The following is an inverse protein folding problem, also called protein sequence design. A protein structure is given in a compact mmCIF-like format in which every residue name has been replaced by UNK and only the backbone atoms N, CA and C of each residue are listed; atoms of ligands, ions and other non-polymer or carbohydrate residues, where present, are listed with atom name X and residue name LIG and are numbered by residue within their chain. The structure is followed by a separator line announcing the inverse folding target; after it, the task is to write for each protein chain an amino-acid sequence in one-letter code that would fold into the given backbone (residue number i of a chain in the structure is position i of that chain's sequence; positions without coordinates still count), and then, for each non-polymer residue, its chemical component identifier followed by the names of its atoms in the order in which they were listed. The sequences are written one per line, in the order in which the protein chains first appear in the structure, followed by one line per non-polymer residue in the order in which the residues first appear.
data_IF_889656314649
#
_entry.id   IF_889656314649
#
_cell.length_a   1.000
_cell.length_b   1.000
_cell.length_c   1.000
_cell.angle_alpha   90.00
_cell.angle_beta   90.00
_cell.angle_gamma   90.00
#
_symmetry.space_group_name_H-M   'P 1'
#
loop_
_entity.id
_entity.type
_entity.pdbx_description
1 polymer ?
#
# COMPACT_ATOMS: atom_id res chain seq x y z
N UNK A 1 10.15 14.70 -1.58
CA UNK A 1 9.82 13.72 -2.67
C UNK A 1 9.83 15.19 -3.84
N UNK A 2 10.74 15.09 -4.43
CA UNK A 2 10.78 15.63 -6.03
C UNK A 2 10.38 15.00 -7.02
N UNK A 3 10.25 15.43 -8.34
CA UNK A 3 10.03 14.77 -9.99
C UNK A 3 11.60 14.20 -9.81
N UNK A 4 12.98 15.04 -9.51
CA UNK A 4 14.33 14.28 -9.73
C UNK A 4 14.35 12.94 -8.70
N UNK A 5 13.76 13.12 -7.52
CA UNK A 5 14.12 11.85 -7.01
C UNK A 5 13.24 10.87 -7.24
N UNK A 6 11.87 10.73 -7.73
CA UNK A 6 11.64 10.05 -8.61
C UNK A 6 11.91 9.42 -9.81
N UNK A 7 12.92 9.69 -10.78
CA UNK A 7 13.41 10.09 -11.73
C UNK A 7 14.61 8.85 -11.40
N UNK A 8 15.01 9.56 -10.37
CA UNK A 8 16.29 9.24 -9.60
C UNK A 8 16.37 7.30 -9.06
N UNK A 9 14.78 7.03 -8.62
CA UNK A 9 14.45 5.76 -8.36
C UNK A 9 14.51 4.92 -9.35
N UNK A 10 14.38 5.13 -10.81
CA UNK A 10 14.50 4.49 -11.88
C UNK A 10 13.51 3.65 -12.46
N UNK A 11 13.14 3.35 -13.78
CA UNK A 11 12.02 2.81 -13.80
C UNK A 11 12.03 1.25 -13.91
N UNK A 12 12.75 0.81 -13.12
CA UNK A 12 12.78 -0.59 -12.67
C UNK A 12 11.79 -0.55 -11.06
N UNK A 13 12.06 0.51 -10.64
CA UNK A 13 11.21 0.64 -9.29
C UNK A 13 9.25 0.75 -9.92
N UNK A 14 9.19 1.43 -10.73
CA UNK A 14 8.10 1.90 -11.31
C UNK A 14 7.38 0.32 -11.86
N UNK A 15 8.40 -0.05 -12.97
CA UNK A 15 7.95 -1.52 -13.49
C UNK A 15 7.79 -2.42 -12.22
N UNK A 16 8.48 -2.55 -10.84
CA UNK A 16 8.15 -3.42 -10.01
C UNK A 16 6.67 -3.45 -9.13
N UNK A 17 6.88 -2.24 -9.06
CA UNK A 17 5.55 -1.73 -8.21
C UNK A 17 4.20 -1.97 -9.20
N UNK A 18 4.26 -1.56 -10.25
CA UNK A 18 3.01 -1.95 -11.20
C UNK A 18 3.11 -3.44 -11.51
N UNK A 19 3.44 -4.30 -11.52
CA UNK A 19 3.73 -5.39 -11.81
C UNK A 19 3.16 -5.93 -10.63
N UNK A 20 3.49 -5.80 -9.06
CA UNK A 20 3.39 -6.12 -8.04
C UNK A 20 1.81 -5.76 -7.78
N UNK A 21 1.50 -4.41 -8.08
CA UNK A 21 0.26 -3.95 -7.80
C UNK A 21 -0.92 -4.92 -8.84
N UNK A 22 -0.63 -5.28 -9.94
CA UNK A 22 -1.11 -5.83 -11.45
C UNK A 22 -1.44 -7.32 -10.52
N UNK A 23 0.00 -8.45 -10.37
CA UNK A 23 -0.35 -9.16 -9.69
C UNK A 23 -0.97 -9.50 -8.30
N UNK A 24 -1.34 -9.10 -7.37
CA UNK A 24 -1.71 -8.65 -6.93
C UNK A 24 -2.79 -8.95 -6.88
N UNK A 25 -3.73 -8.02 -7.77
CA UNK A 25 -4.96 -7.71 -7.81
C UNK A 25 -5.58 -9.03 -8.21
N UNK A 26 -4.59 -9.35 -9.73
CA UNK A 26 -5.20 -10.85 -10.54
C UNK A 26 -5.25 -11.86 -9.28
N UNK A 27 -4.02 -11.86 -8.68
CA UNK A 27 -3.95 -13.29 -7.72
C UNK A 27 -5.22 -13.53 -6.75
N UNK A 28 -5.16 -11.83 -6.05
CA UNK A 28 -6.49 -11.53 -5.51
C UNK A 28 -7.59 -12.30 -6.07
N UNK A 29 -8.08 -11.23 -7.21
CA UNK A 29 -9.48 -11.77 -7.70
C UNK A 29 -9.47 -13.64 -7.97
N UNK A 30 -9.06 -13.98 -8.63
CA UNK A 30 -8.87 -15.74 -8.59
C UNK A 30 -8.99 -16.35 -7.74
N UNK A 31 -7.73 -16.51 -6.73
CA UNK A 31 -7.75 -16.93 -5.65
C UNK A 31 -9.19 -16.96 -4.85
N UNK A 32 -9.60 -15.33 -4.52
CA UNK A 32 -10.99 -15.02 -3.73
C UNK A 32 -11.75 -15.81 -4.09
N UNK A 33 -12.25 -15.29 -5.55
CA UNK A 33 -13.32 -16.20 -6.41
C UNK A 33 -13.40 -17.97 -6.45
N UNK A 34 -12.06 -17.91 -7.00
CA UNK A 34 -12.60 -19.42 -7.52
C UNK A 34 -12.20 -20.40 -6.73
N UNK A 35 -11.57 -19.77 -5.53
CA UNK A 35 -10.41 -21.52 -4.49
C UNK A 35 -11.42 -21.18 -3.56
N UNK A 36 -11.15 -19.68 -2.97
CA UNK A 36 -11.95 -19.61 -1.45
C UNK A 36 -13.39 -19.08 -1.86
N UNK A 37 -13.99 -18.78 -2.73
CA UNK A 37 -15.36 -18.48 -2.96
C UNK A 37 -15.82 -17.70 -2.24
N UNK A 38 -15.38 -16.90 -2.13
CA UNK A 38 -15.57 -15.15 -0.84
C UNK A 38 -16.87 -14.59 -1.85
N UNK A 39 -17.04 -13.69 -0.82
CA UNK A 39 -18.17 -12.46 -1.81
C UNK A 39 -17.65 -11.74 -2.43
N UNK A 40 -17.97 -11.19 -3.60
CA UNK A 40 -16.81 -10.16 -4.75
C UNK A 40 -16.60 -8.86 -4.08
N UNK A 41 -17.50 -8.32 -2.93
CA UNK A 41 -16.81 -7.35 -2.26
C UNK A 41 -15.88 -7.18 -1.28
N UNK A 42 -16.11 -8.42 -0.61
CA UNK A 42 -15.11 -8.92 0.59
C UNK A 42 -13.22 -8.95 -0.43
N UNK A 43 -13.35 -9.96 -1.50
CA UNK A 43 -12.65 -10.19 -2.70
C UNK A 43 -11.83 -8.46 -3.11
N UNK A 44 -13.13 -7.88 -3.75
CA UNK A 44 -12.52 -6.56 -4.35
C UNK A 44 -11.71 -5.82 -3.35
N UNK A 45 -12.30 -5.50 -2.15
CA UNK A 45 -11.84 -4.95 -0.89
C UNK A 45 -10.39 -5.04 -0.14
N UNK A 46 -10.16 -6.43 0.15
CA UNK A 46 -9.05 -7.10 0.42
C UNK A 46 -8.38 -7.08 -0.34
N UNK A 47 -7.95 -7.84 -1.93
CA UNK A 47 -7.00 -7.17 -2.65
C UNK A 47 -6.74 -6.00 -3.29
N UNK A 48 -7.73 -4.79 -2.91
CA UNK A 48 -7.38 -3.50 -3.01
C UNK A 48 -6.40 -3.13 -2.11
N UNK A 49 -7.00 -3.31 -0.46
CA UNK A 49 -6.07 -3.53 0.25
C UNK A 49 -4.49 -3.55 0.17
N UNK A 50 -4.41 -4.83 0.13
CA UNK A 50 -2.92 -5.77 -0.45
C UNK A 50 -2.55 -5.12 -1.52
N UNK A 51 -3.21 -4.36 -2.63
CA UNK A 51 -2.16 -4.18 -3.93
C UNK A 51 -1.97 -2.61 -3.89
N UNK A 52 -2.42 -1.34 -2.87
CA UNK A 52 -1.75 -0.54 -2.88
C UNK A 52 -1.51 0.41 -1.64
N UNK A 53 -2.74 0.76 -1.05
CA UNK A 53 -2.16 1.46 0.26
C UNK A 53 -2.56 1.11 1.96
N UNK A 54 -3.15 -0.20 1.56
CA UNK A 54 -3.90 -0.72 2.43
C UNK A 54 -5.32 -0.36 3.33
N UNK A 55 -5.96 0.23 4.34
CA UNK A 55 -6.60 0.58 4.89
C UNK A 55 -7.59 1.84 3.90
N UNK A 56 -6.72 2.88 3.49
CA UNK A 56 -6.65 3.82 2.50
C UNK A 56 -7.96 3.64 1.45
N UNK A 57 -6.86 2.49 0.79
CA UNK A 57 -7.31 1.92 -0.38
C UNK A 57 -8.39 1.17 0.13
N UNK A 58 -9.26 0.21 0.85
CA UNK A 58 -10.33 0.14 1.12
C UNK A 58 -11.09 0.91 1.50
N UNK A 59 -11.45 1.79 1.97
CA UNK A 59 -12.65 2.72 1.90
C UNK A 59 -12.66 3.90 1.01
N UNK A 60 -11.77 3.99 0.22
CA UNK A 60 -11.56 4.47 -1.15
C UNK A 60 -12.83 3.78 -1.83
N UNK A 61 -12.45 2.28 -1.71
CA UNK A 61 -13.13 1.46 -2.47
C UNK A 61 -14.62 0.82 -2.54
N UNK A 62 -14.52 0.90 -0.73
CA UNK A 62 -16.12 0.40 -0.09
C UNK A 62 -17.09 1.36 -1.39
N UNK A 63 -17.14 2.89 -1.14
CA UNK A 63 -18.48 3.70 -1.92
C UNK A 63 -18.60 3.26 -3.45
N UNK A 64 -17.34 2.47 -3.69
CA UNK A 64 -17.18 2.34 -5.22
C UNK A 64 -18.07 1.01 -5.93
N UNK A 65 -18.02 0.06 -4.53
CA UNK A 65 -18.71 -1.49 -5.12
C UNK A 65 -19.79 -1.34 -4.01
N UNK A 66 -19.99 -0.79 -3.32
CA UNK A 66 -21.33 -0.52 -2.28
C UNK A 66 -21.20 -1.82 -1.02
N UNK A 67 -20.05 -2.07 -0.78
CA UNK A 67 -19.78 -2.41 -0.01
C UNK A 67 -20.62 -2.40 1.66
N UNK A 68 -20.71 -3.71 2.60
CA UNK A 68 -21.32 -3.10 4.06
C UNK A 68 -20.19 -3.32 4.49
N UNK A 69 -20.55 -2.10 5.80
CA UNK A 69 -19.38 -1.91 6.87
C UNK A 69 -19.16 -3.14 7.55
N UNK A 70 -19.56 -4.45 8.07
CA UNK A 70 -18.96 -5.31 8.30
C UNK A 70 -17.57 -6.11 7.05
N UNK A 71 -17.63 -5.87 5.81
CA UNK A 71 -16.88 -6.32 5.08
C UNK A 71 -15.56 -5.18 4.95
N UNK A 72 -15.78 -4.49 4.82
CA UNK A 72 -14.69 -2.86 4.96
C UNK A 72 -14.31 -2.96 6.22
N UNK A 73 -14.68 -3.30 7.52
CA UNK A 73 -14.07 -3.73 8.88
C UNK A 73 -13.16 -5.00 8.66
N UNK A 74 -13.94 -6.18 7.98
CA UNK A 74 -12.81 -7.22 8.08
C UNK A 74 -11.91 -6.70 6.93
N UNK A 75 -11.55 -6.32 5.65
CA UNK A 75 -10.99 -6.14 5.01
C UNK A 75 -9.94 -5.67 5.79
N UNK A 76 -10.08 -3.65 6.51
CA UNK A 76 -9.08 -3.53 6.75
C UNK A 76 -8.32 -4.12 8.45
N UNK A 77 -9.16 -5.15 8.84
CA UNK A 77 -8.51 -5.64 9.92
C UNK A 77 -7.09 -6.64 9.27
N UNK A 78 -7.92 -7.83 8.20
CA UNK A 78 -7.05 -8.14 7.50
C UNK A 78 -5.31 -7.18 6.90
N UNK A 79 -5.17 -6.24 6.63
CA UNK A 79 -4.51 -5.34 6.07
C UNK A 79 -3.54 -4.71 7.33
N UNK A 80 -4.16 -3.98 8.58
CA UNK A 80 -3.59 -3.83 9.41
C UNK A 80 -2.41 -5.08 10.33
N UNK A 81 -3.37 -6.16 10.43
CA UNK A 81 -3.08 -7.77 11.07
C UNK A 81 -1.46 -8.03 10.03
N UNK A 82 -1.65 -8.10 8.43
CA UNK A 82 -0.56 -8.37 7.88
C UNK A 82 0.69 -7.46 7.59
N UNK A 83 0.25 -6.13 7.67
CA UNK A 83 1.22 -4.90 7.76
C UNK A 83 1.91 -4.79 8.90
N UNK A 84 1.27 -5.45 9.72
CA UNK A 84 2.02 -4.90 11.52
C UNK A 84 3.25 -6.66 11.22
N UNK A 85 2.39 -7.21 10.51
CA UNK A 85 3.86 -8.68 10.58
C UNK A 85 4.34 -7.86 10.11
N UNK A 86 4.13 -7.67 8.42
CA UNK A 86 5.54 -7.17 7.67
C UNK A 86 6.35 -6.28 8.25
N UNK A 87 5.86 -5.27 9.25
CA UNK A 87 6.99 -4.62 10.31
C UNK A 87 7.87 -4.92 10.90
N UNK A 88 7.70 -6.51 11.47
CA UNK A 88 8.80 -7.10 12.18
C UNK A 88 9.40 -7.93 11.26
N UNK A 89 8.81 -8.63 10.01
CA UNK A 89 9.28 -9.81 8.96
C UNK A 89 10.41 -8.88 8.40
N UNK A 90 10.40 -7.70 7.50
CA UNK A 90 10.89 -7.05 6.92
C UNK A 90 12.57 -6.84 7.57
N UNK A 91 12.60 -6.42 7.87
CA UNK A 91 13.98 -6.14 9.16
C UNK A 91 14.74 -7.84 8.82
N UNK A 92 14.40 -8.39 9.49
CA UNK A 92 14.30 -9.80 9.60
C UNK A 92 15.11 -10.22 8.31
N UNK A 93 14.52 -10.48 7.55
CA UNK A 93 14.37 -10.64 6.09
C UNK A 93 15.86 -9.78 5.39
N UNK A 94 15.47 -8.74 5.82
CA UNK A 94 16.92 -7.96 4.87
C UNK A 94 18.47 -8.64 5.55
N UNK A 95 18.36 -8.71 7.05
CA UNK A 95 19.25 -9.77 7.57
C UNK A 95 19.98 -10.80 7.27
N UNK A 96 18.98 -11.68 6.21
CA UNK A 96 19.31 -12.92 5.60
C UNK A 96 19.70 -12.49 4.65
N UNK A 97 18.60 -11.85 3.63
CA UNK A 97 19.38 -11.46 2.34
C UNK A 97 20.48 -10.69 1.72
N UNK A 98 20.33 -9.72 3.17
CA UNK A 98 21.51 -8.33 2.67
C UNK A 98 21.86 -7.78 1.61
N UNK A 99 20.45 -7.21 1.04
CA UNK A 99 20.33 -6.54 -0.16
C UNK A 99 20.62 -4.85 0.22
N UNK A 100 21.54 -4.29 -1.02
CA UNK A 100 21.35 -3.21 -0.91
C UNK A 100 20.34 -2.46 -0.55
N UNK A 101 20.68 -0.98 0.44
CA UNK A 101 19.33 -0.08 1.10
C UNK A 101 18.43 0.20 -0.18
N UNK A 102 18.75 0.77 -0.90
CA UNK A 102 17.71 0.90 -2.36
C UNK A 102 16.98 0.13 -3.11
N UNK A 103 17.51 -0.67 -3.02
CA UNK A 103 17.23 -2.33 -3.52
C UNK A 103 15.70 -3.17 -2.29
N UNK A 104 16.78 -2.65 -1.23
CA UNK A 104 15.54 -3.38 -0.20
C UNK A 104 14.53 -2.28 0.11
N UNK A 105 14.30 -1.39 -0.51
CA UNK A 105 13.44 -0.33 0.05
C UNK A 105 12.34 0.05 -0.98
N UNK A 106 13.12 -0.22 -3.11
CA UNK A 106 12.03 -1.01 -3.55
C UNK A 106 11.18 -1.98 -3.33
N UNK A 107 11.86 -3.17 -2.36
CA UNK A 107 11.11 -4.05 -2.38
C UNK A 107 9.97 -3.59 -1.06
N UNK A 108 10.58 -3.28 0.16
CA UNK A 108 9.54 -2.64 1.02
C UNK A 108 8.44 -1.60 0.42
N UNK A 109 9.07 -0.70 -0.30
CA UNK A 109 7.75 0.02 -0.80
C UNK A 109 6.70 -0.75 -1.95
N UNK A 110 6.89 -1.90 -2.79
CA UNK A 110 6.29 -2.12 -3.78
C UNK A 110 5.47 -3.22 -2.84
N UNK A 111 5.66 -3.73 -1.53
CA UNK A 111 4.85 -5.00 -1.28
C UNK A 111 4.35 -4.39 0.50
N UNK A 112 4.83 -3.76 1.05
CA UNK A 112 4.10 -3.40 2.72
C UNK A 112 3.17 -3.10 2.40
N UNK A 113 2.02 -3.13 3.49
CA UNK A 113 0.60 -2.01 3.14
C UNK A 113 0.50 -0.99 2.91
N UNK A 114 0.81 -0.85 3.97
CA UNK A 114 0.78 1.01 4.28
C UNK A 114 2.22 1.73 4.82
N UNK A 115 2.24 3.00 4.40
CA UNK A 115 3.39 4.26 4.55
C UNK A 115 3.71 3.86 5.69
N UNK A 116 3.04 4.40 6.45
CA UNK A 116 3.95 4.51 7.95
C UNK A 116 4.86 3.25 8.46
N UNK A 117 3.94 1.62 8.13
CA UNK A 117 4.73 0.72 8.33
C UNK A 117 6.16 0.28 7.23
N UNK A 118 6.28 0.96 6.07
CA UNK A 118 7.29 1.28 5.20
C UNK A 118 8.33 2.22 5.45
N UNK A 119 7.77 3.27 6.49
CA UNK A 119 8.74 4.31 7.05
C UNK A 119 9.39 4.22 8.16
N UNK A 120 8.35 3.08 8.91
CA UNK A 120 9.24 2.39 10.27
C UNK A 120 9.79 0.83 9.75
N UNK A 121 9.98 -0.05 8.86
CA UNK A 121 10.99 -1.10 8.23
C UNK A 121 12.49 -0.10 7.13
N UNK A 122 12.31 0.99 6.71
CA UNK A 122 13.02 1.59 6.14
C UNK A 122 14.17 2.69 7.18
N UNK A 123 13.55 2.95 8.44
CA UNK A 123 14.42 3.96 9.69
C UNK A 123 15.40 2.08 9.76
N UNK A 124 14.45 1.16 10.50
CA UNK A 124 14.78 0.11 11.13
C UNK A 124 15.73 -0.59 10.10
N UNK A 125 16.16 -0.67 8.84
CA UNK A 125 16.98 -1.11 8.09
C UNK A 125 18.34 -0.02 7.37
N UNK A 126 17.68 1.19 7.50
CA UNK A 126 18.87 2.38 7.78
C UNK A 126 19.68 2.14 6.13
N UNK A 127 20.45 3.27 5.52
CA UNK A 127 21.37 3.26 4.73
C UNK A 127 20.29 3.76 3.39
N UNK A 128 19.49 4.93 3.50
CA UNK A 128 18.31 5.18 2.90
C UNK A 128 17.47 4.57 2.33
N UNK A 129 16.91 3.62 2.78
CA UNK A 129 16.20 2.31 2.72
C UNK A 129 14.13 3.17 2.50
N UNK A 130 14.28 4.26 3.49
CA UNK A 130 13.35 4.52 3.70
C UNK A 130 12.66 5.91 2.56
N UNK A 131 13.89 6.59 2.29
CA UNK A 131 13.35 7.45 1.22
C UNK A 131 12.77 6.83 -0.43
N UNK A 132 13.80 5.74 -0.32
CA UNK A 132 13.36 5.27 -1.74
C UNK A 132 12.31 4.26 -1.37
N UNK A 133 11.94 3.76 -0.01
CA UNK A 133 10.80 2.90 0.04
C UNK A 133 9.34 3.81 0.10
N UNK A 134 9.49 5.35 0.70
CA UNK A 134 8.36 5.64 0.67
C UNK A 134 8.18 6.60 -0.88
N UNK A 135 8.71 6.86 -1.83
CA UNK A 135 9.18 6.99 -2.84
C UNK A 135 7.94 6.24 -3.61
N UNK A 136 8.35 5.20 -3.67
CA UNK A 136 7.62 4.03 -4.33
C UNK A 136 6.15 3.59 -3.39
N UNK A 137 6.27 3.18 -2.80
CA UNK A 137 4.97 3.63 -1.38
C UNK A 137 3.72 4.76 -2.08
N UNK A 138 4.48 5.73 -2.43
CA UNK A 138 3.24 6.74 -2.71
C UNK A 138 3.25 6.63 -4.26
N UNK A 139 4.36 6.48 -5.53
CA UNK A 139 4.14 6.30 -6.33
C UNK A 139 2.49 5.32 -6.61
N UNK A 140 2.54 3.95 -5.75
CA UNK A 140 1.35 3.14 -5.52
C UNK A 140 0.44 4.00 -5.47
N UNK A 141 0.21 4.73 -4.27
CA UNK A 141 -1.03 5.71 -3.72
C UNK A 141 -1.65 6.13 -5.00
N UNK A 142 -0.51 6.92 -5.86
CA UNK A 142 -1.20 7.96 -6.77
C UNK A 142 -2.16 6.56 -8.05
N UNK A 143 -1.71 5.52 -7.74
CA UNK A 143 -2.46 4.77 -8.46
C UNK A 143 -3.98 4.36 -7.57
N UNK A 144 -3.92 4.61 -7.40
CA UNK A 144 -5.49 4.58 -6.24
C UNK A 144 -6.56 5.17 -7.27
N UNK A 145 -6.60 6.33 -7.89
CA UNK A 145 -7.53 6.78 -8.44
C UNK A 145 -7.73 5.95 -9.91
N UNK A 146 -6.51 5.65 -11.02
CA UNK A 146 -6.39 4.82 -12.05
C UNK A 146 -7.25 3.27 -11.48
N UNK A 147 -7.18 2.65 -10.43
CA UNK A 147 -7.87 1.78 -10.18
C UNK A 147 -9.02 1.94 -9.32
N UNK A 148 -9.49 2.95 -9.02
CA UNK A 148 -10.97 2.94 -8.61
C UNK A 148 -11.79 3.01 -9.98
N UNK A 149 -10.92 3.78 -11.01
CA UNK A 149 -11.63 3.86 -12.28
C UNK A 149 -11.86 2.14 -13.03
N UNK A 150 -11.00 1.68 -13.18
CA UNK A 150 -10.71 0.17 -13.34
C UNK A 150 -12.12 -0.52 -12.87
N UNK A 151 -11.90 -0.51 -11.55
CA UNK A 151 -13.31 -0.98 -10.78
C UNK A 151 -14.55 -0.79 -11.11
N UNK A 152 -14.95 0.71 -11.14
CA UNK A 152 -15.92 1.11 -11.74
C UNK A 152 -16.35 0.39 -12.82
N UNK A 153 -15.34 0.77 -14.21
CA UNK A 153 -15.66 0.18 -15.41
C UNK A 153 -15.76 -1.60 -15.15
N UNK A 154 -15.19 -2.01 -14.27
CA UNK A 154 -15.16 -3.16 -13.93
C UNK A 154 -17.09 -4.17 -13.87
N UNK A 155 -17.45 -3.03 -12.20
CA UNK A 155 -18.38 -3.67 -12.20
C UNK A 155 -19.66 -3.55 -13.30
N UNK A 156 -19.72 -2.35 -14.17
CA UNK A 156 -20.21 -1.64 -14.83
C UNK A 156 -20.50 -3.09 -16.16
N UNK A 157 -19.27 -2.96 -16.75
CA UNK A 157 -19.67 -4.97 -17.96
C UNK A 157 -19.85 -5.73 -17.30
N UNK A 158 -20.03 -5.74 -15.63
CA UNK A 158 -20.79 -7.14 -15.42
C UNK A 158 -21.93 -7.03 -15.21
N UNK A 159 -22.54 -6.12 -15.54
CA UNK A 159 -24.40 -5.32 -14.96
C UNK A 159 -24.27 -5.10 -13.66
N UNK A 160 -22.81 -5.17 -13.04
CA UNK A 160 -23.62 -4.64 -11.57
C UNK A 160 -23.31 -2.90 -11.30
N UNK A 161 -24.57 -2.01 -10.63
CA UNK A 161 -24.82 -1.29 -10.55
C UNK A 161 -23.87 -1.18 -9.47
N UNK A 162 -22.71 -0.07 -9.25
CA UNK A 162 -21.71 -0.06 -8.50
C UNK A 162 -22.72 1.23 -8.30
N UNK A 163 -23.07 1.34 -6.15
CA UNK A 163 -23.51 2.53 -5.83
C UNK A 163 -23.18 4.02 -5.57
N UNK A 164 -22.03 4.07 -6.26
CA UNK A 164 -21.55 5.38 -6.20
C UNK A 164 -20.46 5.40 -6.73
N UNK A 165 -20.49 7.18 -7.51
CA UNK A 165 -19.16 7.30 -8.31
C UNK A 165 -18.17 7.39 -8.07
N UNK A 166 -17.15 7.57 -8.17
CA UNK A 166 -15.45 7.50 -8.51
C UNK A 166 -15.39 8.90 -7.83
N UNK A 167 -14.96 9.07 -6.70
CA UNK A 167 -14.29 10.18 -5.80
C UNK A 167 -12.99 9.95 -5.54
N UNK A 168 -12.58 11.43 -6.73
CA UNK A 168 -10.83 11.15 -7.08
C UNK A 168 -10.17 11.09 -5.48
N UNK A 169 -9.08 11.04 -5.17
CA UNK A 169 -8.73 11.21 -3.65
C UNK A 169 -8.14 12.84 -3.63
N UNK A 170 -8.76 13.56 -3.13
CA UNK A 170 -8.30 14.88 -3.22
C UNK A 170 -6.33 14.68 -2.65
N UNK A 171 -6.57 14.13 -1.36
CA UNK A 171 -5.14 13.63 -0.76
C UNK A 171 -3.68 13.70 -1.92
N UNK A 172 -4.55 12.72 -2.90
CA UNK A 172 -3.21 12.52 -4.32
C UNK A 172 -2.85 13.80 -4.99
N UNK A 173 -4.29 14.40 -5.16
CA UNK A 173 -3.74 16.01 -5.92
C UNK A 173 -3.03 16.73 -4.63
N UNK A 174 -3.24 16.77 -3.92
CA UNK A 174 -2.21 17.81 -2.96
C UNK A 174 -0.76 17.23 -2.90
N UNK A 175 -0.96 15.84 -3.02
CA UNK A 175 0.33 15.28 -2.79
C UNK A 175 1.06 15.64 -4.02
N UNK A 176 0.62 15.71 -5.50
CA UNK A 176 1.34 15.69 -6.68
C UNK A 176 2.04 17.64 -6.55
N UNK A 177 0.82 18.11 -6.12
CA UNK A 177 0.81 19.50 -5.77
C UNK A 177 2.14 19.81 -4.76
N UNK A 178 2.29 19.31 -4.03
CA UNK A 178 3.36 19.57 -3.23
C UNK A 178 4.55 18.98 -3.76
N UNK A 179 4.68 17.94 -4.42
CA UNK A 179 5.85 17.01 -5.36
C UNK A 179 6.27 18.26 -6.11
N UNK A 180 5.32 18.80 -7.36
CA UNK A 180 5.98 19.53 -7.71
C UNK A 180 6.38 21.13 -7.40
N UNK A 181 5.70 21.63 -6.52
CA UNK A 181 5.83 22.85 -5.69
C UNK A 181 7.37 22.32 -4.89
N UNK A 182 8.30 20.78 -4.34
CA UNK A 182 9.57 20.83 -3.93
C UNK A 182 10.32 20.83 -4.71
N UNK A 183 9.74 20.53 -6.13
CA UNK A 183 10.70 20.23 -7.65
C UNK A 183 11.27 21.39 -8.34
N UNK A 184 10.39 22.52 -7.47
CA UNK A 184 11.10 23.90 -8.46
C UNK A 184 11.94 24.73 -6.90
N UNK A 185 12.48 23.62 -6.16
CA UNK A 185 13.48 24.09 -4.93
C UNK A 185 12.99 25.54 -4.43
N UNK A 186 11.81 25.91 -4.28
CA UNK A 186 11.16 26.84 -3.46
C UNK A 186 11.63 26.96 -2.29
N UNK A 187 11.88 25.93 -1.40
CA UNK A 187 11.81 26.01 -0.14
C UNK A 187 13.47 25.78 -0.17
N UNK A 188 14.22 26.15 0.91
CA UNK A 188 15.56 26.55 1.48
C UNK A 188 15.67 25.12 2.13
N UNK A 189 16.63 24.34 2.58
CA UNK A 189 17.56 22.98 2.83
C UNK A 189 16.81 23.17 4.40
N UNK A 190 16.81 24.45 5.44
CA UNK A 190 16.77 24.57 6.96
C UNK A 190 15.07 24.65 7.04
N UNK A 191 13.60 24.47 5.65
CA UNK A 191 12.96 24.80 5.84
C UNK A 191 12.20 23.04 5.49
N UNK A 192 12.71 22.52 4.61
CA UNK A 192 13.10 21.10 4.38
C UNK A 192 13.31 20.33 5.60
N UNK A 193 14.10 20.66 6.10
CA UNK A 193 14.62 19.79 7.44
C UNK A 193 13.54 20.09 8.52
N UNK A 194 12.87 21.03 9.10
CA UNK A 194 12.07 21.44 9.83
C UNK A 194 10.76 20.53 9.17
N UNK A 195 10.22 20.74 8.16
CA UNK A 195 9.09 20.08 7.44
C UNK A 195 9.23 18.21 8.17
N UNK A 196 10.19 18.18 7.66
CA UNK A 196 10.82 16.50 7.78
C UNK A 196 10.63 16.34 9.38
N UNK A 197 10.84 17.21 10.63
CA UNK A 197 10.97 16.82 11.90
C UNK A 197 9.11 16.89 12.41
N UNK A 198 8.48 18.00 11.46
CA UNK A 198 6.74 17.90 11.68
C UNK A 198 6.54 16.97 11.19
N UNK A 199 6.83 16.37 10.28
CA UNK A 199 6.68 14.80 9.25
C UNK A 199 6.55 13.71 10.37
N UNK A 200 8.02 13.68 11.02
CA UNK A 200 8.42 13.06 11.89
C UNK A 200 7.25 12.60 12.70
N UNK A 201 7.33 13.58 13.57
CA UNK A 201 6.19 14.08 14.86
C UNK A 201 5.03 13.34 14.33
N UNK A 202 4.23 13.89 13.31
CA UNK A 202 2.70 13.89 12.63
C UNK A 202 2.58 12.39 12.64
N UNK A 203 3.69 11.55 12.33
CA UNK A 203 3.57 10.25 12.03
C UNK A 203 3.75 9.79 12.87
N UNK A 204 4.86 9.96 13.77
CA UNK A 204 4.86 9.16 15.62
C UNK A 204 3.15 8.81 15.75
N UNK A 205 2.74 10.31 15.63
CA UNK A 205 1.45 10.29 16.62
C UNK A 205 0.28 9.39 16.18
N UNK A 206 0.46 9.47 14.58
CA UNK A 206 -0.59 8.65 13.97
C UNK A 206 -0.11 7.25 14.44
N UNK A 207 1.21 6.87 14.20
CA UNK A 207 1.25 5.16 14.39
C UNK A 207 0.73 5.14 15.80
N UNK A 208 1.12 5.96 16.90
CA UNK A 208 0.54 5.45 18.25
C UNK A 208 -0.76 5.76 17.98
N UNK A 209 -1.48 6.18 17.75
CA UNK A 209 -3.11 6.50 17.57
C UNK A 209 -3.41 5.04 16.97
N UNK A 210 -3.01 4.48 15.74
CA UNK A 210 -2.89 3.27 15.44
C UNK A 210 -2.91 2.29 16.08
N UNK A 211 -1.54 2.11 17.12
CA UNK A 211 -1.33 1.07 17.82
C UNK A 211 -2.57 0.85 19.39
N UNK A 212 -2.95 2.41 19.68
CA UNK A 212 -4.09 2.59 20.71
C UNK A 212 -5.54 2.03 20.24
N UNK A 213 -6.05 2.30 19.05
CA UNK A 213 -6.92 1.78 18.32
C UNK A 213 -6.73 -0.13 18.40
N UNK A 214 -7.79 0.12 19.06
CA UNK A 214 -8.19 -2.03 19.43
C UNK A 214 -8.08 -2.89 17.71
N UNK A 215 -7.03 -2.79 17.72
CA UNK A 215 -6.22 -3.81 16.53
C UNK A 215 -7.21 -5.43 16.58
N UNK A 216 -7.54 -5.63 17.73
CA UNK A 216 -7.88 -6.99 17.97
C UNK A 216 -9.49 -7.03 17.66
N UNK A 217 -10.42 -5.96 17.72
CA UNK A 217 -11.59 -5.77 17.72
C UNK A 217 -11.49 -6.34 15.58
N UNK A 218 -10.71 -5.12 15.10
CA UNK A 218 -11.04 -5.40 13.67
C UNK A 218 -10.42 -7.13 13.51
N UNK A 219 -9.41 -7.37 14.11
CA UNK A 219 -8.99 -8.87 13.47
C UNK A 219 -10.16 -9.51 13.63
N UNK A 220 -10.94 -9.24 14.91
CA UNK A 220 -11.66 -10.61 15.20
C UNK A 220 -12.78 -10.53 14.44
N UNK A 221 -13.26 -9.49 13.91
CA UNK A 221 -14.15 -8.90 12.62
C UNK A 221 -14.02 -9.43 11.16
N UNK A 222 -12.46 -9.99 10.86
CA UNK A 222 -11.93 -10.23 9.34
C UNK A 222 -12.69 -12.04 9.36
N UNK A 223 -13.27 -12.38 9.77
CA UNK A 223 -13.84 -13.59 9.56
C UNK A 223 -12.37 -14.56 9.12
N UNK A 224 -12.93 -15.89 8.87
CA UNK A 224 -11.75 -16.78 8.83
C UNK A 224 -11.32 -16.68 7.12
N UNK A 225 -12.59 -16.21 6.14
CA UNK A 225 -12.44 -16.30 4.71
C UNK A 225 -11.70 -15.26 4.40
N UNK A 226 -11.94 -13.89 5.03
CA UNK A 226 -11.01 -12.44 4.47
C UNK A 226 -9.29 -12.59 5.02
N UNK A 227 -9.26 -13.22 6.89
CA UNK A 227 -8.27 -13.65 6.92
C UNK A 227 -7.43 -14.24 5.99
N UNK A 228 -7.66 -15.51 5.30
CA UNK A 228 -7.00 -16.47 4.34
C UNK A 228 -6.66 -15.95 3.19
N UNK A 229 -7.46 -15.07 3.10
CA UNK A 229 -7.26 -14.47 1.24
C UNK A 229 -6.62 -13.34 1.52
N UNK A 230 -5.89 -13.10 2.71
CA UNK A 230 -5.21 -11.80 2.85
C UNK A 230 -3.78 -12.03 2.92
N UNK A 231 -3.56 -13.61 3.89
CA UNK A 231 -2.77 -14.40 4.02
C UNK A 231 -1.70 -14.91 2.91
N UNK A 232 -2.84 -15.05 2.15
CA UNK A 232 -2.06 -16.15 0.54
C UNK A 232 -1.94 -14.26 -0.29
N UNK A 233 -2.26 -13.35 0.04
CA UNK A 233 -1.85 -11.95 -0.42
C UNK A 233 -1.01 -11.43 -0.02
N UNK A 234 -0.33 -11.49 1.18
CA UNK A 234 0.58 -11.27 2.06
C UNK A 234 1.78 -12.19 1.73
N UNK A 235 1.65 -13.40 1.56
CA UNK A 235 3.08 -14.52 0.94
C UNK A 235 3.31 -14.42 -0.61
N UNK A 236 2.09 -13.78 -1.32
CA UNK A 236 2.11 -13.53 -2.74
C UNK A 236 3.20 -11.65 -2.74
N UNK A 237 2.91 -11.24 -1.47
CA UNK A 237 3.66 -10.02 -1.49
C UNK A 237 4.76 -9.79 -1.36
N UNK A 238 5.44 -11.15 -0.40
CA UNK A 238 6.58 -11.30 0.06
C UNK A 238 7.37 -12.57 -0.52
N UNK A 239 6.95 -13.03 -1.31
CA UNK A 239 7.87 -14.09 -2.55
C UNK A 239 7.74 -13.78 -3.04
N UNK A 240 6.79 -12.90 -4.12
CA UNK A 240 6.61 -12.47 -5.10
C UNK A 240 6.96 -11.04 -5.77
N UNK A 241 7.09 -10.10 -4.61
CA UNK A 241 8.04 -9.01 -4.43
C UNK A 241 9.44 -9.17 -4.51
N UNK A 242 9.77 -10.16 -3.81
CA UNK A 242 11.42 -10.64 -3.28
C UNK A 242 11.99 -11.33 -4.98
N UNK A 243 10.73 -12.06 -5.89
CA UNK A 243 11.30 -12.76 -6.94
C UNK A 243 11.35 -11.65 -7.74
N UNK A 244 10.46 -10.60 -7.90
CA UNK A 244 10.35 -9.36 -9.15
C UNK A 244 11.58 -8.03 -8.84
N UNK A 245 11.68 -8.25 -7.64
CA UNK A 245 12.96 -7.20 -7.22
C UNK A 245 14.29 -7.78 -7.85
N UNK A 246 14.75 -9.19 -7.55
CA UNK A 246 15.55 -9.86 -7.83
C UNK A 246 15.65 -10.16 -9.24
N UNK A 247 14.89 -10.38 -10.08
CA UNK A 247 14.96 -10.28 -11.65
C UNK A 247 14.94 -8.81 -12.35
N UNK A 248 14.74 -7.93 -11.59
CA UNK A 248 14.71 -6.69 -12.21
C UNK A 248 15.43 -5.59 -11.32
N UNK A 249 16.31 -5.89 -10.25
CA UNK A 249 17.55 -4.97 -9.50
C UNK A 249 19.01 -5.94 -9.97
#
# INVERSE_FOLDING_TARGET
MSVQQIVGVGSHALLTDLLMMASTLLVGWLVGTRWLKLDPHTVILTSAGSAICGAAAILATEPVVGAQPHRTSAAVGTVVLFGTLAMVLYPCLQRLIDWPAQMFGVYAGATVHEVAQVVAIGNAVGGGAEDTAVIVKMLRVMMLAPFLFGVSLFLRLRGEVGSGGVRVPWFALGFVAVVGLNSLHLCSPAQIETLRAVDTLLLTVAMAALGLETRLARIRQAGSGALLHGAILFLQLVVGGAAVVWLLG
#
